data_IF_571129561739
#
_entry.id   IF_571129561739
#
_cell.length_a   1.000
_cell.length_b   1.000
_cell.length_c   1.000
_cell.angle_alpha   90.00
_cell.angle_beta   90.00
_cell.angle_gamma   90.00
#
_symmetry.space_group_name_H-M   'P 1'
#
loop_
_entity.id
_entity.type
_entity.pdbx_description
1 polymer ?
#
# COMPACT_ATOMS: atom_id res chain seq x y z
N UNK A 1 -11.53 3.90 -16.06
CA UNK A 1 -9.60 4.21 -15.05
C UNK A 1 -9.75 3.45 -14.05
N UNK A 2 -8.68 2.18 -14.14
CA UNK A 2 -8.39 1.00 -13.52
C UNK A 2 -8.09 0.86 -11.92
N UNK A 3 -8.74 0.91 -11.22
CA UNK A 3 -8.37 1.44 -9.94
C UNK A 3 -6.92 1.22 -9.34
N UNK A 4 -6.48 -0.13 -10.50
CA UNK A 4 -4.72 -0.57 -9.91
C UNK A 4 -3.80 0.79 -10.56
N UNK A 5 -4.15 1.05 -11.83
CA UNK A 5 -3.77 2.55 -12.38
C UNK A 5 -3.67 3.36 -11.66
N UNK A 6 -4.85 3.56 -11.21
CA UNK A 6 -4.47 4.61 -9.86
C UNK A 6 -3.67 4.76 -8.65
N UNK A 7 -4.08 3.46 -7.94
CA UNK A 7 -2.97 3.26 -7.07
C UNK A 7 -1.81 2.96 -7.10
N UNK A 8 -0.84 2.43 -8.76
CA UNK A 8 0.54 2.79 -8.97
C UNK A 8 0.62 4.07 -9.06
N UNK A 9 -0.12 5.02 -9.80
CA UNK A 9 0.60 6.65 -9.81
C UNK A 9 0.61 6.97 -8.68
N UNK A 10 -0.27 6.60 -7.71
CA UNK A 10 -0.32 7.40 -6.25
C UNK A 10 1.25 6.97 -5.56
N UNK A 11 1.95 5.47 -5.58
CA UNK A 11 2.88 4.80 -4.84
C UNK A 11 3.85 5.27 -5.51
N UNK A 12 3.71 5.60 -7.00
CA UNK A 12 5.44 6.34 -7.21
C UNK A 12 5.55 7.64 -7.19
N UNK A 13 4.23 8.56 -6.73
CA UNK A 13 4.24 9.67 -6.10
C UNK A 13 4.54 10.19 -4.82
N UNK A 14 4.70 9.34 -3.74
CA UNK A 14 4.83 9.42 -2.28
C UNK A 14 5.93 9.71 -1.82
N UNK A 15 7.10 10.79 -1.92
CA UNK A 15 8.09 10.86 -1.31
C UNK A 15 8.67 9.88 0.61
N UNK A 16 7.95 9.67 0.68
CA UNK A 16 7.80 8.77 2.27
C UNK A 16 8.42 7.67 2.58
N UNK A 17 9.55 6.96 1.70
CA UNK A 17 9.81 6.04 2.16
C UNK A 17 9.50 4.41 1.48
N UNK A 18 10.32 4.27 0.50
CA UNK A 18 10.87 2.60 0.11
C UNK A 18 9.39 1.88 -0.29
N UNK A 19 8.77 1.61 0.65
CA UNK A 19 7.75 0.61 0.61
C UNK A 19 6.18 0.55 0.92
N UNK A 20 5.44 0.75 0.46
CA UNK A 20 3.71 1.04 0.39
C UNK A 20 2.56 -0.34 -0.28
N UNK A 21 1.92 -0.13 1.35
CA UNK A 21 1.19 -1.07 1.35
C UNK A 21 -0.23 -1.19 1.05
N UNK A 22 -0.68 -2.14 0.26
CA UNK A 22 -2.28 -1.59 -0.35
C UNK A 22 -3.01 -2.31 1.03
N UNK A 23 -4.17 -2.05 1.49
CA UNK A 23 -4.64 -2.21 2.75
C UNK A 23 -6.38 -2.37 1.94
N UNK A 24 -6.87 -3.14 2.39
CA UNK A 24 -8.44 -3.28 2.61
C UNK A 24 -8.93 -2.46 4.04
N UNK A 25 -9.64 -2.02 4.06
CA UNK A 25 -10.50 -1.59 4.94
C UNK A 25 -11.85 -1.82 5.15
N UNK A 26 -12.66 -2.77 5.69
CA UNK A 26 -14.22 -3.11 5.07
C UNK A 26 -13.75 -2.90 3.28
N UNK A 27 -15.25 -2.14 2.72
CA UNK A 27 -15.07 -2.49 1.26
C UNK A 27 -14.05 -1.28 0.67
N UNK A 28 -13.29 -0.85 1.17
CA UNK A 28 -12.58 0.67 0.90
C UNK A 28 -11.06 -0.17 0.35
N UNK A 29 -10.06 -0.02 -0.51
CA UNK A 29 -9.02 -0.13 -0.91
C UNK A 29 -8.34 1.00 -0.25
N UNK A 30 -7.09 0.85 0.65
CA UNK A 30 -6.41 2.16 0.47
C UNK A 30 -5.02 1.80 0.17
N UNK A 31 -3.95 2.57 0.26
CA UNK A 31 -2.42 2.43 0.03
C UNK A 31 -1.74 3.10 1.33
N UNK A 32 -1.28 2.81 2.05
CA UNK A 32 -0.57 3.21 3.46
C UNK A 32 1.13 2.81 3.32
N UNK A 33 1.45 3.97 3.88
CA UNK A 33 3.32 3.94 4.48
C UNK A 33 3.35 3.03 5.64
N UNK A 34 4.08 2.65 6.09
CA UNK A 34 4.89 1.86 7.61
C UNK A 34 4.06 2.62 8.34
N UNK A 35 4.21 4.83 8.35
CA UNK A 35 3.61 5.24 9.90
C UNK A 35 2.37 5.45 9.73
N UNK A 36 1.78 5.08 8.82
CA UNK A 36 -0.12 5.21 8.83
C UNK A 36 -0.36 3.72 9.95
N UNK A 37 0.52 2.61 9.88
CA UNK A 37 0.12 1.41 10.84
C UNK A 37 0.30 1.75 12.23
N UNK A 38 1.56 3.29 12.38
CA UNK A 38 1.81 3.42 13.72
C UNK A 38 0.51 4.42 14.72
N UNK A 39 -0.31 5.16 13.64
CA UNK A 39 -1.65 5.39 13.94
C UNK A 39 -2.81 5.18 14.32
N UNK A 40 -3.03 3.99 13.98
CA UNK A 40 -3.98 3.20 14.06
C UNK A 40 -4.85 2.74 13.40
N UNK A 41 -3.68 1.95 12.50
CA UNK A 41 -4.55 1.31 11.56
C UNK A 41 -5.11 0.03 11.49
N UNK A 42 -5.61 -0.30 12.88
CA UNK A 42 -6.42 -1.83 14.09
C UNK A 42 -7.66 -1.66 13.07
N UNK A 43 -7.52 -2.99 12.25
CA UNK A 43 -8.51 -3.71 11.53
C UNK A 43 -8.95 -3.81 9.94
N UNK A 44 -7.46 -3.12 9.83
CA UNK A 44 -6.60 -3.23 7.77
C UNK A 44 -6.21 -4.77 7.37
N UNK A 45 -6.40 -5.35 7.03
CA UNK A 45 -6.02 -6.49 6.15
C UNK A 45 -4.89 -5.54 5.09
N UNK A 46 -3.57 -6.14 5.05
CA UNK A 46 -2.37 -6.10 4.24
C UNK A 46 -2.89 -7.23 2.71
N UNK A 47 -3.24 -6.40 1.71
CA UNK A 47 -3.30 -7.06 0.53
C UNK A 47 -1.98 -7.56 -0.58
N UNK A 48 -1.03 -6.48 -0.60
CA UNK A 48 0.13 -6.62 -1.40
C UNK A 48 1.11 -5.22 -0.51
N UNK A 49 2.06 -5.68 -1.32
CA UNK A 49 3.08 -4.56 -0.65
C UNK A 49 4.00 -4.18 -1.67
N UNK A 50 4.32 -3.25 -1.95
CA UNK A 50 5.11 -2.85 -3.20
C UNK A 50 6.50 -1.79 -2.80
N UNK A 51 7.57 -1.78 -3.24
CA UNK A 51 8.87 -1.54 -3.01
C UNK A 51 9.00 -0.67 -4.56
N UNK A 52 9.44 0.47 -4.68
CA UNK A 52 9.73 1.05 -5.74
C UNK A 52 8.83 0.88 -7.14
N UNK A 53 7.46 0.52 -6.81
CA UNK A 53 6.31 0.04 -7.96
C UNK A 53 6.67 -1.71 -8.48
N UNK A 54 7.33 -1.93 -7.97
CA UNK A 54 7.47 -3.45 -8.03
C UNK A 54 6.87 -4.29 -6.58
N UNK A 55 6.04 -5.32 -6.50
CA UNK A 55 5.70 -5.71 -5.44
C UNK A 55 6.69 -6.67 -5.08
N UNK A 56 6.12 -6.64 -3.64
CA UNK A 56 7.74 -7.06 -2.73
C UNK A 56 6.80 -8.85 -2.57
N UNK A 57 7.81 -9.74 -2.64
CA UNK A 57 6.97 -10.95 -2.42
C UNK A 57 7.85 -11.74 -1.26
N UNK A 58 7.35 -12.23 -0.52
CA UNK A 58 8.34 -13.18 0.46
C UNK A 58 9.00 -14.08 0.02
N UNK A 59 10.58 -14.39 0.14
CA UNK A 59 11.24 -15.64 -0.47
C UNK A 59 10.32 -16.36 0.68
N UNK A 60 10.45 -17.99 -0.16
CA UNK A 60 9.96 -18.72 0.68
C UNK A 60 11.08 -19.70 1.02
#
# INVERSE_FOLDING_TARGET
MRVSKALHRAAHKSLDGHVRFVVRRGNQVCVFALRDFANGAHGTQIEAAYSYGRLVTGRR
#
